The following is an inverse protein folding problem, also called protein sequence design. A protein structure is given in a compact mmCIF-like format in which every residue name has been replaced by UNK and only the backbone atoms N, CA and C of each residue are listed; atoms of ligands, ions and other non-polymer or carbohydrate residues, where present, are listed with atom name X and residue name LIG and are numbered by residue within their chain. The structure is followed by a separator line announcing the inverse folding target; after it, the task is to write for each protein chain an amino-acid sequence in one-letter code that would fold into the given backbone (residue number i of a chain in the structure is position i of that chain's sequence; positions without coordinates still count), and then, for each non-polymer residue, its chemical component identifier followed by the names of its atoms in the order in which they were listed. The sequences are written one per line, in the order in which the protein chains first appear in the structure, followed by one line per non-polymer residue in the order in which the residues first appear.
data_IF_260697682568
#
_entry.id   IF_260697682568
#
_cell.length_a   1.000
_cell.length_b   1.000
_cell.length_c   1.000
_cell.angle_alpha   90.00
_cell.angle_beta   90.00
_cell.angle_gamma   90.00
#
_symmetry.space_group_name_H-M   'P 1'
#
loop_
_entity.id
_entity.type
_entity.pdbx_description
1 polymer ?
#
# COMPACT_ATOMS: atom_id res chain seq x y z
N UNK A 1 68.65 -10.78 -44.77
CA UNK A 1 69.20 -11.25 -46.42
C UNK A 1 67.69 -12.67 -46.76
N UNK A 2 66.89 -11.81 -47.49
CA UNK A 2 66.63 -12.30 -48.76
C UNK A 2 66.38 -13.60 -49.19
N UNK A 3 65.50 -14.01 -50.24
CA UNK A 3 64.55 -13.38 -51.05
C UNK A 3 63.81 -14.51 -51.25
N UNK A 4 62.21 -14.77 -50.98
CA UNK A 4 60.92 -14.25 -52.35
C UNK A 4 61.07 -15.78 -53.13
N UNK A 5 59.63 -16.29 -53.73
CA UNK A 5 58.55 -16.43 -54.26
C UNK A 5 57.87 -17.54 -53.94
N UNK A 6 56.64 -17.36 -53.73
CA UNK A 6 54.82 -17.25 -54.40
C UNK A 6 54.45 -17.93 -55.39
N UNK A 7 53.28 -18.40 -55.03
CA UNK A 7 51.79 -17.68 -55.07
C UNK A 7 50.55 -18.57 -55.43
N UNK A 8 49.82 -18.34 -54.06
CA UNK A 8 48.16 -18.68 -54.24
C UNK A 8 47.40 -19.56 -54.74
N UNK A 9 46.34 -19.70 -54.21
CA UNK A 9 44.88 -19.86 -54.59
C UNK A 9 44.11 -21.20 -53.38
N UNK A 10 43.32 -20.72 -52.51
CA UNK A 10 41.65 -21.11 -52.22
C UNK A 10 40.90 -21.74 -53.06
N UNK A 11 39.87 -22.13 -52.15
CA UNK A 11 39.27 -22.69 -50.99
C UNK A 11 37.89 -23.24 -51.42
N UNK A 12 37.54 -24.42 -51.15
CA UNK A 12 35.95 -25.08 -50.81
C UNK A 12 35.08 -24.93 -51.62
N UNK A 13 34.19 -26.25 -51.83
CA UNK A 13 32.86 -26.61 -51.53
C UNK A 13 32.69 -27.91 -52.14
N UNK A 14 31.47 -28.49 -51.40
CA UNK A 14 30.88 -29.93 -51.55
C UNK A 14 29.22 -29.47 -51.99
N UNK A 15 29.03 -30.52 -53.10
CA UNK A 15 27.45 -30.37 -53.48
C UNK A 15 26.26 -30.39 -52.37
N UNK A 16 25.22 -30.67 -52.85
CA UNK A 16 24.53 -30.76 -54.03
C UNK A 16 23.00 -30.15 -53.67
N UNK A 17 22.37 -29.91 -55.04
CA UNK A 17 20.60 -29.71 -55.35
C UNK A 17 20.38 -29.04 -55.40
N UNK A 18 19.13 -28.67 -56.06
CA UNK A 18 18.55 -27.23 -56.62
C UNK A 18 16.48 -28.03 -56.43
N UNK A 19 15.69 -26.85 -55.75
CA UNK A 19 14.46 -26.88 -56.27
C UNK A 19 14.21 -25.43 -56.73
N UNK A 20 13.55 -24.98 -57.31
CA UNK A 20 12.70 -23.33 -57.50
C UNK A 20 11.47 -23.14 -56.66
N UNK A 21 10.80 -22.21 -57.13
CA UNK A 21 9.70 -21.38 -56.40
C UNK A 21 8.61 -21.48 -57.14
N UNK A 22 6.94 -21.67 -56.69
CA UNK A 22 5.80 -20.91 -57.48
C UNK A 22 5.17 -20.20 -56.47
N UNK A 23 4.96 -19.12 -57.03
CA UNK A 23 4.09 -18.37 -56.09
C UNK A 23 2.47 -18.77 -56.28
N UNK A 24 1.74 -18.84 -55.22
CA UNK A 24 0.11 -18.92 -56.05
C UNK A 24 -0.28 -17.43 -55.32
N UNK A 25 -1.36 -16.71 -55.73
CA UNK A 25 -1.81 -15.66 -55.13
C UNK A 25 -3.62 -16.44 -54.56
N UNK A 26 -3.80 -15.80 -53.51
CA UNK A 26 -5.11 -16.21 -53.17
C UNK A 26 -5.85 -14.63 -53.18
N UNK A 27 -7.35 -14.66 -53.83
CA UNK A 27 -7.89 -13.77 -54.14
C UNK A 27 -9.21 -14.54 -53.12
N UNK A 28 -9.73 -13.54 -52.40
CA UNK A 28 -10.54 -13.40 -51.43
C UNK A 28 -12.13 -13.01 -52.43
N UNK A 29 -13.02 -13.46 -52.38
CA UNK A 29 -14.01 -13.90 -53.23
C UNK A 29 -15.27 -14.01 -51.87
N UNK A 30 -15.91 -12.99 -51.30
CA UNK A 30 -17.11 -13.66 -50.25
C UNK A 30 -18.83 -13.95 -50.94
N UNK A 31 -18.77 -14.76 -50.89
CA UNK A 31 -20.29 -14.97 -50.92
C UNK A 31 -21.09 -16.35 -50.99
N UNK A 32 -21.52 -16.94 -50.24
CA UNK A 32 -22.26 -18.48 -50.00
C UNK A 32 -22.58 -18.68 -48.50
N UNK A 33 -23.36 -17.69 -47.95
CA UNK A 33 -24.75 -18.36 -47.04
C UNK A 33 -25.23 -19.45 -48.28
N UNK A 34 -25.67 -19.98 -47.25
CA UNK A 34 -26.30 -20.84 -45.88
C UNK A 34 -26.25 -22.29 -46.04
N UNK A 35 -26.59 -22.76 -44.92
CA UNK A 35 -27.70 -23.78 -43.97
C UNK A 35 -26.97 -25.06 -44.71
N UNK A 36 -26.89 -26.34 -43.85
CA UNK A 36 -27.98 -27.72 -43.53
C UNK A 36 -26.89 -28.01 -42.53
N UNK A 37 -28.02 -28.70 -41.36
CA UNK A 37 -28.00 -29.21 -40.40
C UNK A 37 -27.17 -30.63 -40.43
N UNK A 38 -26.91 -31.07 -38.80
CA UNK A 38 -26.49 -32.47 -38.98
C UNK A 38 -25.31 -33.40 -38.89
N UNK A 39 -24.46 -33.13 -38.47
CA UNK A 39 -23.60 -34.44 -37.65
C UNK A 39 -22.22 -33.71 -36.87
N UNK A 40 -23.04 -34.14 -34.97
CA UNK A 40 -22.13 -34.34 -34.62
C UNK A 40 -22.77 -34.49 -33.24
N UNK A 41 -23.57 -35.46 -33.21
CA UNK A 41 -24.46 -36.10 -32.16
C UNK A 41 -23.19 -36.97 -31.83
N UNK A 42 -22.93 -37.26 -30.59
CA UNK A 42 -22.48 -37.75 -29.53
C UNK A 42 -21.27 -37.12 -28.68
N UNK A 43 -21.62 -36.57 -27.87
CA UNK A 43 -20.99 -36.39 -26.07
C UNK A 43 -20.95 -35.10 -25.28
N UNK A 44 -22.29 -34.66 -25.57
CA UNK A 44 -23.08 -33.70 -24.84
C UNK A 44 -23.15 -34.23 -23.37
N UNK A 45 -22.43 -34.63 -22.81
CA UNK A 45 -22.21 -35.08 -21.38
C UNK A 45 -22.13 -33.31 -20.67
N UNK A 46 -23.41 -32.70 -20.34
CA UNK A 46 -23.79 -31.10 -19.76
C UNK A 46 -22.66 -31.22 -18.71
N UNK A 47 -21.74 -29.98 -19.33
CA UNK A 47 -20.66 -29.10 -18.03
C UNK A 47 -21.74 -27.92 -17.79
N UNK A 48 -22.76 -28.09 -16.49
CA UNK A 48 -23.03 -27.17 -16.15
C UNK A 48 -21.76 -26.45 -15.63
N UNK A 49 -21.66 -25.06 -16.72
CA UNK A 49 -20.74 -23.87 -15.69
C UNK A 49 -21.34 -23.63 -15.02
N UNK A 50 -20.49 -24.21 -13.65
CA UNK A 50 -20.50 -24.19 -12.07
C UNK A 50 -19.41 -22.49 -12.20
N UNK A 51 -20.05 -21.21 -12.43
CA UNK A 51 -19.31 -19.75 -12.85
C UNK A 51 -19.05 -19.78 -11.19
N UNK A 52 -18.43 -20.61 -9.98
CA UNK A 52 -17.74 -20.57 -8.48
C UNK A 52 -16.25 -20.58 -8.75
N UNK A 53 -15.40 -20.00 -8.95
CA UNK A 53 -13.93 -20.14 -9.16
C UNK A 53 -13.86 -20.12 -7.42
N UNK A 54 -13.68 -21.89 -7.25
CA UNK A 54 -13.59 -22.24 -5.42
C UNK A 54 -12.04 -21.80 -5.21
N UNK A 55 -11.70 -20.58 -4.85
CA UNK A 55 -10.67 -20.23 -4.06
C UNK A 55 -9.82 -20.91 -3.23
N UNK A 56 -8.28 -21.58 -3.29
CA UNK A 56 -7.72 -22.14 -2.14
C UNK A 56 -7.82 -21.19 -0.89
N UNK A 57 -7.88 -22.11 0.44
CA UNK A 57 -7.66 -21.65 1.49
C UNK A 57 -6.40 -20.18 1.74
N UNK A 58 -5.53 -20.64 1.11
CA UNK A 58 -4.36 -19.71 0.36
C UNK A 58 -4.77 -18.74 -0.50
N UNK A 59 -5.75 -18.05 -0.65
CA UNK A 59 -6.07 -16.86 -1.40
C UNK A 59 -5.55 -15.42 -1.48
N UNK A 60 -4.00 -15.67 -1.07
CA UNK A 60 -3.12 -14.85 -0.87
C UNK A 60 -2.53 -13.91 -2.55
N UNK A 61 -2.50 -12.68 -2.96
CA UNK A 61 -2.44 -12.26 -4.20
C UNK A 61 -0.39 -11.86 -3.85
N UNK A 62 -0.12 -11.93 -4.97
CA UNK A 62 1.59 -11.64 -5.04
C UNK A 62 1.10 -10.44 -5.97
N UNK A 63 2.12 -9.79 -5.26
CA UNK A 63 2.63 -8.38 -6.37
C UNK A 63 3.73 -8.57 -6.61
N UNK A 64 4.60 -9.07 -7.81
CA UNK A 64 6.13 -8.28 -8.85
C UNK A 64 5.82 -6.61 -8.03
N UNK A 65 7.33 -6.70 -7.55
CA UNK A 65 8.05 -5.42 -7.22
C UNK A 65 8.81 -5.08 -7.61
N UNK A 66 9.14 -3.69 -7.51
CA UNK A 66 10.21 -3.09 -8.33
C UNK A 66 11.06 -3.27 -7.15
N UNK A 67 12.38 -3.30 -7.94
CA UNK A 67 13.97 -3.26 -6.76
C UNK A 67 13.40 -1.83 -5.25
N UNK A 68 13.09 -0.91 -6.19
CA UNK A 68 13.44 0.77 -5.53
C UNK A 68 11.89 0.46 -4.65
N UNK A 69 11.22 -0.28 -4.56
CA UNK A 69 10.03 -0.11 -3.69
C UNK A 69 10.09 -1.53 -2.49
N UNK A 70 11.46 -2.51 -2.20
CA UNK A 70 11.24 -3.34 -1.61
C UNK A 70 12.07 -2.88 -0.08
N UNK A 71 12.02 -1.78 0.15
CA UNK A 71 12.60 -1.14 1.55
C UNK A 71 11.09 -0.57 2.00
N UNK A 72 10.19 -0.21 1.29
CA UNK A 72 8.95 0.10 1.95
C UNK A 72 7.58 -1.21 1.96
N UNK A 73 8.12 -2.39 1.18
CA UNK A 73 7.35 -3.47 1.23
C UNK A 73 7.83 -3.88 2.60
N UNK A 74 9.23 -3.74 2.88
CA UNK A 74 9.87 -4.61 4.11
C UNK A 74 9.23 -3.56 5.22
N UNK A 75 9.38 -2.62 5.31
CA UNK A 75 9.01 -1.49 6.46
C UNK A 75 7.78 -1.29 6.44
N UNK A 76 6.75 -0.72 5.62
CA UNK A 76 5.52 -0.31 5.56
C UNK A 76 5.17 -0.60 4.44
N UNK A 77 4.52 -1.80 4.30
CA UNK A 77 3.69 -2.56 2.83
C UNK A 77 2.17 -1.96 2.83
N UNK A 78 1.51 -1.37 3.81
CA UNK A 78 0.53 -1.09 3.68
C UNK A 78 0.58 0.43 3.10
N UNK A 79 1.62 1.33 2.79
CA UNK A 79 1.71 2.54 1.98
C UNK A 79 1.98 2.23 0.89
N UNK A 80 2.83 1.02 0.31
CA UNK A 80 2.55 0.56 -1.27
C UNK A 80 1.56 0.03 -1.33
N UNK A 81 0.88 -0.90 -0.48
CA UNK A 81 -0.43 -1.25 -1.05
C UNK A 81 -1.26 -0.13 -1.99
N UNK A 82 -1.80 0.91 -0.80
CA UNK A 82 -2.51 1.97 -1.45
C UNK A 82 -2.11 2.72 -2.69
N UNK A 83 -0.87 3.11 -2.76
CA UNK A 83 0.13 4.25 -3.63
C UNK A 83 -0.58 3.00 -4.83
N UNK A 84 -0.44 1.67 -4.65
CA UNK A 84 -0.39 0.94 -6.26
C UNK A 84 -2.18 0.73 -6.55
N UNK A 85 -2.80 0.73 -5.27
CA UNK A 85 -4.42 1.38 -5.75
C UNK A 85 -4.06 3.04 -6.73
N UNK A 86 -3.55 3.52 -5.57
CA UNK A 86 -4.09 5.31 -6.26
C UNK A 86 -3.43 5.04 -8.23
N UNK A 87 -2.42 4.32 -8.39
CA UNK A 87 -1.81 3.65 -9.47
C UNK A 87 -2.99 3.66 -10.59
N UNK A 88 -3.16 2.55 -9.79
CA UNK A 88 -3.92 2.11 -11.24
C UNK A 88 -5.46 2.30 -11.13
N UNK A 89 -5.87 3.23 -10.33
CA UNK A 89 -7.17 3.73 -9.72
C UNK A 89 -8.47 2.63 -9.50
N UNK A 90 -7.67 1.84 -8.72
CA UNK A 90 -8.50 0.39 -7.71
C UNK A 90 -8.28 0.40 -6.55
N UNK A 91 -9.20 0.64 -5.90
CA UNK A 91 -9.34 0.93 -4.70
C UNK A 91 -9.54 -1.00 -3.38
N UNK A 92 -9.05 -1.16 -2.33
CA UNK A 92 -7.88 -0.27 -2.20
C UNK A 92 -6.55 -0.61 -2.98
N UNK A 93 -6.27 -1.98 -3.73
CA UNK A 93 -5.37 -2.26 -4.62
C UNK A 93 -5.67 -2.89 -5.53
N UNK A 94 -4.84 -2.97 -6.66
CA UNK A 94 -5.05 -3.98 -8.01
C UNK A 94 -5.03 -5.39 -7.81
N UNK A 95 -5.50 -6.24 -7.85
CA UNK A 95 -5.93 -7.73 -7.79
C UNK A 95 -4.63 -8.74 -8.71
N UNK A 96 -4.33 -7.69 -9.67
CA UNK A 96 -3.24 -8.39 -10.61
C UNK A 96 -2.01 -7.30 -10.87
N UNK A 97 -0.95 -8.15 -10.93
CA UNK A 97 0.24 -7.53 -11.00
C UNK A 97 0.92 -7.62 -12.85
N UNK A 98 1.36 -6.13 -12.63
CA UNK A 98 1.50 -5.51 -14.07
C UNK A 98 3.04 -5.70 -14.31
N UNK A 99 3.67 -6.48 -15.23
CA UNK A 99 5.31 -6.61 -15.66
C UNK A 99 5.64 -5.01 -16.17
N UNK A 100 7.01 -4.89 -16.10
CA UNK A 100 7.64 -3.59 -16.44
C UNK A 100 6.98 -2.85 -16.14
N UNK A 101 6.40 -2.49 -15.05
CA UNK A 101 6.22 -0.94 -14.30
C UNK A 101 7.27 -0.02 -14.07
N UNK A 102 7.03 1.38 -14.11
CA UNK A 102 7.61 1.91 -12.97
C UNK A 102 7.81 2.17 -11.93
N UNK A 103 8.67 1.76 -10.82
CA UNK A 103 8.72 2.40 -9.75
C UNK A 103 7.77 3.24 -9.13
N UNK A 104 7.25 3.16 -7.93
CA UNK A 104 6.06 4.59 -7.42
C UNK A 104 6.52 5.25 -6.00
N UNK A 105 7.73 4.54 -5.86
CA UNK A 105 8.81 5.02 -5.06
C UNK A 105 10.55 4.79 -5.48
N UNK A 106 11.34 5.59 -4.99
CA UNK A 106 12.57 5.67 -5.47
C UNK A 106 13.89 5.66 -4.51
N UNK A 107 14.37 6.60 -4.45
CA UNK A 107 15.56 6.80 -3.00
C UNK A 107 14.82 7.47 -1.77
N UNK A 108 15.00 7.26 -1.16
CA UNK A 108 14.22 7.84 -0.14
C UNK A 108 14.46 9.00 0.55
N UNK A 109 13.65 9.91 0.32
CA UNK A 109 13.66 11.20 0.30
C UNK A 109 13.83 11.90 1.88
N UNK A 110 13.05 12.98 1.78
CA UNK A 110 12.59 13.43 3.67
C UNK A 110 11.30 13.39 3.72
N UNK A 111 11.43 11.38 4.21
CA UNK A 111 9.90 11.55 4.14
C UNK A 111 9.76 11.11 5.78
N UNK A 112 8.61 11.53 7.02
CA UNK A 112 8.55 11.38 8.10
C UNK A 112 8.75 9.99 8.38
N UNK A 113 8.82 8.56 7.74
CA UNK A 113 9.25 7.45 8.30
C UNK A 113 11.08 6.99 8.24
N UNK A 114 11.09 8.29 8.02
CA UNK A 114 12.92 8.24 8.54
C UNK A 114 13.29 8.09 9.94
N UNK A 115 12.48 9.22 10.33
CA UNK A 115 12.40 9.38 12.07
C UNK A 115 11.93 7.62 13.09
N UNK A 116 11.16 7.45 12.16
CA UNK A 116 9.85 6.08 12.38
C UNK A 116 10.41 4.63 12.26
N UNK A 117 11.97 4.78 11.23
CA UNK A 117 12.09 3.44 10.66
C UNK A 117 13.63 3.66 10.48
N UNK A 118 14.06 2.36 10.43
CA UNK A 118 15.33 2.15 9.56
C UNK A 118 15.41 1.73 8.12
N UNK A 119 15.40 2.29 7.46
CA UNK A 119 15.44 2.26 6.04
C UNK A 119 17.18 1.49 5.75
N UNK A 120 18.04 1.39 6.34
CA UNK A 120 19.30 1.35 5.58
C UNK A 120 19.53 -0.66 6.45
N UNK A 121 19.10 -0.85 7.82
CA UNK A 121 19.78 -1.79 8.57
C UNK A 121 18.60 -2.66 8.57
N UNK A 122 17.19 -2.06 8.99
CA UNK A 122 15.78 -2.29 9.18
C UNK A 122 16.10 -3.00 10.57
N UNK A 123 16.33 -2.12 11.42
CA UNK A 123 16.66 -2.48 12.83
C UNK A 123 15.75 -2.26 13.69
N UNK A 124 14.79 -1.08 13.43
CA UNK A 124 13.32 -0.86 13.83
C UNK A 124 12.66 -0.28 12.82
N UNK A 125 10.94 -0.85 13.36
CA UNK A 125 10.22 -0.15 12.53
C UNK A 125 8.87 0.32 13.45
N UNK A 126 8.12 1.04 12.77
CA UNK A 126 6.95 1.45 13.64
C UNK A 126 6.35 0.53 14.20
N UNK A 127 6.30 -0.04 15.28
CA UNK A 127 5.62 -0.82 16.00
C UNK A 127 3.97 -1.06 15.91
N UNK A 128 3.72 -2.33 14.84
CA UNK A 128 2.14 -3.12 14.46
C UNK A 128 1.36 -3.18 15.36
N UNK A 129 0.35 -2.82 15.59
CA UNK A 129 -1.20 -3.31 16.23
C UNK A 129 -1.95 -4.17 15.25
N UNK A 130 -1.94 -5.07 15.67
CA UNK A 130 -2.88 -6.09 14.27
C UNK A 130 -4.29 -5.98 14.67
N UNK A 131 -5.14 -5.36 13.58
CA UNK A 131 -6.34 -5.10 13.43
C UNK A 131 -6.24 -3.54 14.66
N UNK A 132 -5.88 -2.82 14.39
CA UNK A 132 -5.45 -1.62 15.02
C UNK A 132 -5.85 -0.70 13.50
N UNK A 133 -6.75 0.32 14.05
CA UNK A 133 -7.89 0.96 12.76
C UNK A 133 -7.71 2.73 12.86
N UNK A 134 -7.24 3.41 12.06
CA UNK A 134 -7.40 4.79 12.26
C UNK A 134 -8.60 5.20 10.99
N UNK A 135 -9.92 5.84 11.81
CA UNK A 135 -10.47 6.85 11.00
C UNK A 135 -10.90 8.03 11.23
N UNK A 136 -10.38 8.79 10.11
CA UNK A 136 -10.87 10.53 10.14
C UNK A 136 -11.83 10.67 9.26
N UNK A 137 -12.73 11.44 9.86
CA UNK A 137 -14.37 11.79 10.04
C UNK A 137 -13.87 13.36 10.21
N UNK A 138 -15.41 13.91 10.06
CA UNK A 138 -15.29 15.44 10.03
C UNK A 138 -15.49 15.85 11.67
N UNK A 139 -14.74 16.08 11.89
CA UNK A 139 -14.09 17.12 13.40
C UNK A 139 -13.48 15.79 13.77
N UNK A 140 -13.53 14.61 14.12
CA UNK A 140 -13.54 13.79 15.05
C UNK A 140 -12.75 12.30 13.99
N UNK A 141 -11.28 12.44 14.85
CA UNK A 141 -10.95 11.16 14.58
C UNK A 141 -10.92 10.24 15.32
N UNK A 142 -10.63 8.62 15.19
CA UNK A 142 -10.75 7.47 15.97
C UNK A 142 -9.83 6.91 15.65
N UNK A 143 -9.23 6.27 16.71
CA UNK A 143 -7.75 5.26 16.84
C UNK A 143 -8.08 4.07 17.94
N UNK A 144 -8.41 3.55 17.23
CA UNK A 144 -9.24 1.92 17.56
C UNK A 144 -8.26 0.62 17.95
N UNK A 145 -8.13 0.50 19.17
CA UNK A 145 -7.41 -0.63 19.48
C UNK A 145 -7.83 -1.81 19.89
N UNK A 146 -8.06 -3.12 19.31
CA UNK A 146 -8.75 -4.31 19.75
C UNK A 146 -7.78 -4.77 20.87
N UNK A 147 -9.20 -4.88 21.64
CA UNK A 147 -8.74 -5.56 22.89
C UNK A 147 -7.69 -6.74 23.41
N UNK A 148 -8.10 -7.71 22.48
CA UNK A 148 -7.36 -8.86 22.33
C UNK A 148 -5.95 -8.72 21.89
N UNK A 149 -5.32 -7.38 21.54
CA UNK A 149 -3.99 -6.87 21.01
C UNK A 149 -3.61 -6.15 22.35
N UNK A 150 -3.69 -6.59 23.27
CA UNK A 150 -3.29 -5.37 24.51
C UNK A 150 -1.48 -5.39 24.94
N UNK A 151 -1.48 -6.95 24.62
CA UNK A 151 -0.15 -7.50 24.89
C UNK A 151 1.32 -6.32 23.66
N UNK A 152 0.68 -6.33 22.47
CA UNK A 152 1.09 -5.51 21.50
C UNK A 152 1.13 -4.41 21.61
N UNK A 153 0.19 -3.49 22.03
CA UNK A 153 -0.16 -2.33 22.57
C UNK A 153 1.11 -1.81 23.54
N UNK A 154 1.12 -2.80 24.74
CA UNK A 154 1.81 -2.41 25.83
C UNK A 154 3.57 -2.76 25.41
N UNK A 155 3.78 -3.68 24.43
CA UNK A 155 4.90 -3.48 23.50
C UNK A 155 5.63 -2.34 23.10
N UNK A 156 4.72 -1.98 22.11
CA UNK A 156 4.72 -0.83 21.16
C UNK A 156 4.90 0.84 22.23
N UNK A 157 3.82 0.88 23.66
CA UNK A 157 4.85 1.74 25.04
C UNK A 157 6.01 1.52 25.46
N UNK A 158 6.50 0.23 26.09
CA UNK A 158 7.45 0.19 26.52
C UNK A 158 8.81 0.43 25.07
N UNK A 159 8.69 0.07 24.16
CA UNK A 159 9.49 0.47 23.25
C UNK A 159 9.65 1.87 22.90
N UNK A 160 8.55 2.97 23.13
CA UNK A 160 8.23 4.38 23.01
C UNK A 160 8.95 5.17 23.54
N UNK A 161 9.47 6.47 23.53
CA UNK A 161 10.27 7.35 23.76
C UNK A 161 9.38 8.31 25.09
N UNK A 162 10.01 8.66 25.96
CA UNK A 162 8.92 9.46 26.93
C UNK A 162 8.03 10.13 25.91
N UNK A 163 8.47 11.49 24.92
CA UNK A 163 7.99 12.38 23.99
C UNK A 163 7.30 12.08 23.16
N UNK A 164 7.46 10.42 22.75
CA UNK A 164 6.97 10.15 21.16
C UNK A 164 6.02 8.81 21.19
N UNK A 165 4.95 8.59 21.00
CA UNK A 165 4.26 7.59 20.91
C UNK A 165 3.80 7.30 19.61
N UNK A 166 4.26 6.08 18.72
CA UNK A 166 3.83 6.22 17.44
C UNK A 166 3.26 4.50 16.59
N UNK A 167 2.41 4.15 16.01
CA UNK A 167 1.81 3.17 16.00
C UNK A 167 1.49 2.83 14.38
N UNK A 168 1.65 1.61 13.62
CA UNK A 168 1.51 1.33 12.14
C UNK A 168 -0.27 1.01 12.14
N UNK A 169 -1.09 1.38 11.82
CA UNK A 169 -2.52 0.86 11.50
C UNK A 169 -2.41 -0.32 10.50
N UNK A 170 -3.32 -1.05 10.49
CA UNK A 170 -3.72 -1.62 9.55
C UNK A 170 -4.85 -1.39 8.76
N UNK A 171 -4.96 -1.74 7.61
CA UNK A 171 -6.11 -1.22 6.29
C UNK A 171 -7.21 -1.71 7.32
N UNK A 172 -8.18 -0.48 6.79
CA UNK A 172 -9.69 -0.29 7.20
C UNK A 172 -10.69 -1.00 6.51
N UNK A 173 -11.67 -1.77 6.42
CA UNK A 173 -12.60 -2.39 5.36
C UNK A 173 -13.64 -2.09 5.66
N UNK A 174 -14.02 -0.87 6.91
CA UNK A 174 -15.07 -0.06 6.93
C UNK A 174 -15.00 1.16 6.74
N UNK A 175 -13.78 1.55 6.50
CA UNK A 175 -13.50 2.89 5.93
C UNK A 175 -13.60 3.04 4.24
N UNK A 176 -14.37 3.88 3.66
CA UNK A 176 -14.81 4.56 2.63
C UNK A 176 -13.50 4.92 1.58
N UNK A 177 -12.82 5.34 2.11
CA UNK A 177 -11.84 5.87 1.69
C UNK A 177 -10.23 5.62 2.30
N UNK A 178 -9.01 6.02 2.03
CA UNK A 178 -7.36 5.50 2.13
C UNK A 178 -6.92 7.20 2.03
N UNK A 179 -5.95 7.62 3.36
CA UNK A 179 -4.46 8.32 3.23
C UNK A 179 -3.79 7.83 1.57
N UNK A 180 -3.03 8.51 1.04
CA UNK A 180 -2.10 8.23 0.20
C UNK A 180 -0.69 8.65 -0.14
N UNK A 181 0.13 7.88 0.67
CA UNK A 181 1.59 8.64 0.34
C UNK A 181 2.13 8.58 -0.88
N UNK A 182 2.21 10.07 -1.77
CA UNK A 182 2.76 9.90 -2.79
C UNK A 182 4.43 10.68 -3.15
N UNK A 183 5.20 10.11 -3.38
CA UNK A 183 6.60 10.34 -3.99
C UNK A 183 6.66 10.72 -5.31
N UNK A 184 7.22 12.50 -5.52
CA UNK A 184 7.54 13.36 -6.37
C UNK A 184 8.77 13.57 -6.27
N UNK A 185 9.38 13.30 -7.53
CA UNK A 185 10.97 13.91 -7.62
C UNK A 185 11.18 14.78 -8.70
N UNK A 186 11.59 15.69 -8.07
CA UNK A 186 11.45 17.47 -8.54
C UNK A 186 13.28 17.49 -8.55
N UNK A 187 13.99 16.59 -10.18
CA UNK A 187 15.39 17.08 -10.13
C UNK A 187 15.98 16.15 -9.18
N UNK A 188 16.68 16.60 -8.19
CA UNK A 188 17.83 15.19 -7.14
C UNK A 188 16.73 15.51 -5.89
N UNK A 189 15.52 16.42 -5.38
CA UNK A 189 15.00 16.21 -4.25
C UNK A 189 13.39 15.05 -4.22
N UNK A 190 13.61 14.67 -3.70
CA UNK A 190 12.16 13.61 -3.04
C UNK A 190 11.52 13.91 -2.24
N UNK A 191 10.08 14.33 -2.57
CA UNK A 191 9.49 15.29 -1.41
C UNK A 191 7.69 14.14 -1.33
N UNK A 192 7.34 14.15 -0.68
CA UNK A 192 6.19 13.03 0.00
C UNK A 192 4.84 14.01 -0.17
N UNK A 193 3.43 13.92 -0.98
CA UNK A 193 2.07 14.33 -0.69
C UNK A 193 1.26 13.13 -0.47
N UNK A 194 0.27 14.02 0.72
CA UNK A 194 -0.57 13.44 0.97
C UNK A 194 -1.79 13.45 -0.64
N UNK A 195 -2.00 12.30 -0.47
CA UNK A 195 -3.74 11.84 -1.71
C UNK A 195 -4.23 11.43 -0.86
N UNK A 196 -5.54 11.05 -1.41
CA UNK A 196 -6.42 9.96 -1.06
C UNK A 196 -7.24 9.35 -2.19
N UNK A 197 -7.65 7.57 -1.77
CA UNK A 197 -8.14 6.92 -2.48
C UNK A 197 -9.17 6.65 -1.69
N UNK A 198 -10.63 6.59 -2.63
CA UNK A 198 -11.59 5.94 -2.33
C UNK A 198 -12.34 5.02 -3.08
N UNK A 199 -13.81 4.22 -2.65
CA UNK A 199 -13.94 3.07 -3.54
C UNK A 199 -15.21 3.85 -4.34
N UNK A 200 -14.91 3.99 -5.73
CA UNK A 200 -15.39 4.31 -6.38
C UNK A 200 -16.86 4.37 -6.38
N UNK A 201 -18.14 5.77 -6.93
CA UNK A 201 -18.66 5.83 -6.54
C UNK A 201 -19.32 6.19 -4.82
N UNK A 202 -18.30 6.18 -3.61
CA UNK A 202 -18.96 6.28 -2.87
C UNK A 202 -18.48 8.07 -2.09
N UNK A 203 -19.03 9.00 -1.73
CA UNK A 203 -18.55 9.75 -1.06
C UNK A 203 -17.70 9.65 0.31
N UNK A 204 -16.42 10.62 0.53
CA UNK A 204 -15.84 10.49 1.11
C UNK A 204 -16.40 10.76 3.00
N UNK A 205 -16.73 9.74 3.13
CA UNK A 205 -16.96 9.70 5.30
C UNK A 205 -16.20 9.17 5.57
N UNK A 206 -15.28 8.31 5.67
CA UNK A 206 -14.81 8.39 6.83
C UNK A 206 -13.22 7.43 6.07
N UNK A 207 -12.09 7.99 6.04
CA UNK A 207 -10.69 8.10 5.62
C UNK A 207 -10.09 7.34 6.64
N UNK A 208 -9.31 6.17 6.13
CA UNK A 208 -8.24 5.11 6.78
C UNK A 208 -6.77 6.31 6.84
N UNK A 209 -5.70 6.49 7.50
CA UNK A 209 -4.79 6.80 7.72
C UNK A 209 -3.77 5.32 8.09
N UNK A 210 -2.83 5.45 8.02
CA UNK A 210 -2.03 4.37 7.79
C UNK A 210 -0.79 4.45 9.15
N UNK A 211 -0.89 5.17 9.68
CA UNK A 211 -0.11 5.41 11.15
C UNK A 211 -0.50 6.78 12.40
N UNK A 212 -0.16 6.02 13.26
CA UNK A 212 -0.22 7.73 14.10
C UNK A 212 0.93 7.85 15.16
N UNK A 213 1.35 9.65 15.00
CA UNK A 213 2.58 9.55 15.71
C UNK A 213 1.73 11.18 16.87
N UNK A 214 2.10 10.76 18.11
CA UNK A 214 1.69 11.57 19.28
C UNK A 214 3.01 11.56 19.72
N UNK A 215 2.98 13.22 19.54
CA UNK A 215 4.07 13.81 20.40
C UNK A 215 3.90 14.97 21.23
N UNK A 216 4.44 14.80 22.55
CA UNK A 216 4.36 15.52 23.62
C UNK A 216 5.34 16.56 23.88
N UNK A 217 5.21 17.40 22.69
CA UNK A 217 6.47 18.45 22.59
C UNK A 217 5.78 19.55 22.02
N UNK A 218 4.30 19.64 22.45
CA UNK A 218 3.64 21.13 22.30
C UNK A 218 4.32 22.38 22.76
N UNK A 219 4.52 23.32 22.30
CA UNK A 219 5.23 24.88 22.73
C UNK A 219 3.83 24.85 23.29
N UNK A 220 3.74 25.28 24.61
CA UNK A 220 2.56 26.44 25.57
C UNK A 220 2.67 27.44 24.98
N UNK A 221 3.57 28.48 24.24
CA UNK A 221 3.55 29.64 23.79
C UNK A 221 2.51 29.75 22.66
N UNK A 222 2.08 28.40 21.54
CA UNK A 222 1.08 28.25 20.86
C UNK A 222 -0.24 28.66 21.27
N UNK A 223 -0.48 28.30 22.46
CA UNK A 223 -2.13 28.81 22.98
C UNK A 223 -3.17 27.81 22.73
N UNK A 224 -2.34 26.72 22.17
CA UNK A 224 -3.35 25.97 22.07
C UNK A 224 -3.22 24.35 23.03
N UNK A 225 -4.42 23.49 23.15
CA UNK A 225 -4.58 22.62 24.09
C UNK A 225 -4.24 21.29 23.36
N UNK A 226 -4.01 21.02 21.91
CA UNK A 226 -3.38 20.05 21.18
C UNK A 226 -4.13 20.45 20.04
N UNK A 227 -2.76 19.64 18.94
CA UNK A 227 -2.88 19.59 17.19
C UNK A 227 -2.78 18.88 16.86
N UNK A 228 -4.03 18.72 15.78
CA UNK A 228 -3.72 17.34 14.80
C UNK A 228 -3.63 17.83 13.74
N UNK A 229 -2.62 16.82 12.70
CA UNK A 229 -2.35 17.16 11.39
C UNK A 229 -2.27 16.18 10.23
N UNK A 230 -2.36 15.97 9.28
CA UNK A 230 -2.28 14.90 8.07
C UNK A 230 -0.95 14.95 7.79
N UNK A 231 0.30 13.90 7.86
CA UNK A 231 1.29 13.82 7.53
C UNK A 231 1.75 12.79 6.32
N UNK A 232 1.54 13.28 5.51
CA UNK A 232 2.12 12.00 4.60
C UNK A 232 0.87 11.32 4.39
N UNK A 233 0.81 10.05 5.15
CA UNK A 233 -0.53 8.89 4.78
C UNK A 233 -0.73 8.05 5.99
N UNK A 234 -0.43 9.25 7.31
CA UNK A 234 -0.88 9.22 8.57
C UNK A 234 -1.49 10.50 9.18
N UNK A 235 -1.35 10.70 10.77
CA UNK A 235 -1.71 11.52 11.87
C UNK A 235 -1.06 11.76 12.53
N UNK A 236 -0.67 12.88 12.68
CA UNK A 236 0.34 13.30 13.78
C UNK A 236 -0.44 14.69 14.55
N UNK A 237 -0.31 14.07 16.04
CA UNK A 237 -1.42 14.43 17.52
C UNK A 237 -0.46 15.21 18.52
N UNK A 238 0.28 16.69 18.37
CA UNK A 238 1.47 16.93 19.82
C UNK A 238 0.08 17.76 20.18
N UNK A 239 0.32 16.96 21.43
CA UNK A 239 -0.10 17.02 22.55
C UNK A 239 0.82 17.79 23.82
N UNK A 240 0.55 18.58 24.94
CA UNK A 240 1.31 18.84 26.36
C UNK A 240 1.86 17.51 26.67
N UNK A 241 3.22 17.43 27.49
CA UNK A 241 3.79 16.65 28.51
C UNK A 241 2.98 16.17 28.91
N UNK A 242 2.29 16.64 29.99
CA UNK A 242 1.53 16.28 30.76
C UNK A 242 0.24 15.14 30.28
N UNK A 243 -0.15 15.47 29.14
CA UNK A 243 -1.10 14.38 28.65
C UNK A 243 -0.60 13.34 27.96
N UNK A 244 0.29 13.28 27.77
CA UNK A 244 1.40 12.20 27.34
C UNK A 244 1.23 11.40 28.74
N UNK A 245 1.49 11.32 29.52
CA UNK A 245 1.95 10.79 30.95
C UNK A 245 0.52 9.82 30.91
N UNK A 246 -0.78 10.55 31.30
CA UNK A 246 -2.08 10.71 30.89
C UNK A 246 -2.45 9.68 30.08
N UNK A 247 -2.22 9.59 28.70
CA UNK A 247 -2.62 8.89 27.65
C UNK A 247 -1.85 7.34 27.91
N UNK A 248 -0.60 7.07 28.03
CA UNK A 248 0.03 6.16 28.58
C UNK A 248 -0.56 5.35 29.56
N UNK A 249 -0.86 5.89 30.37
CA UNK A 249 -1.58 5.20 31.65
C UNK A 249 -2.59 4.63 31.31
N UNK A 250 -3.60 4.90 30.58
CA UNK A 250 -5.20 5.10 29.83
C UNK A 250 -4.81 4.21 28.79
N UNK A 251 -4.03 3.79 28.07
CA UNK A 251 -3.96 2.81 27.56
C UNK A 251 -3.65 1.29 28.16
N UNK A 252 -2.81 1.64 28.71
CA UNK A 252 -1.99 0.74 30.13
C UNK A 252 -3.10 0.03 30.74
N UNK A 253 -4.28 0.97 31.09
CA UNK A 253 -5.47 0.38 32.42
C UNK A 253 -6.70 -0.07 31.12
N UNK A 254 -6.79 -0.60 29.84
CA UNK A 254 -7.59 -0.38 28.60
C UNK A 254 -8.82 0.63 28.84
N UNK A 255 -8.37 2.02 28.96
CA UNK A 255 -9.13 2.91 29.05
C UNK A 255 -9.04 3.51 27.67
N UNK A 256 -10.36 4.38 27.31
CA UNK A 256 -10.37 5.18 26.40
C UNK A 256 -9.64 6.69 26.72
N UNK A 257 -9.70 7.14 25.78
CA UNK A 257 -9.05 8.71 26.00
C UNK A 257 -8.97 9.56 25.25
N UNK A 258 -9.69 10.79 25.13
CA UNK A 258 -10.10 11.84 24.19
C UNK A 258 -8.94 12.73 24.21
N UNK A 259 -8.64 13.53 23.37
CA UNK A 259 -7.71 14.78 23.23
C UNK A 259 -8.51 16.01 21.85
N UNK A 260 -9.07 16.78 23.15
CA UNK A 260 -9.37 17.68 22.35
C UNK A 260 -8.07 18.66 21.70
N UNK A 261 -8.38 19.04 20.25
CA UNK A 261 -7.78 19.93 19.38
C UNK A 261 -7.92 20.86 19.31
N UNK A 262 -7.48 22.25 19.46
CA UNK A 262 -7.55 23.76 19.25
C UNK A 262 -7.28 24.74 20.24
N UNK A 263 -7.64 25.62 20.26
CA UNK A 263 -7.33 26.48 20.77
C UNK A 263 -7.20 26.39 22.79
N UNK A 264 -6.59 26.69 23.28
CA UNK A 264 -6.80 26.85 24.67
C UNK A 264 -8.01 27.56 24.86
N UNK A 265 -8.74 27.03 25.92
CA UNK A 265 -10.15 27.87 26.53
C UNK A 265 -11.26 28.07 25.90
N UNK A 266 -11.50 27.23 24.32
CA UNK A 266 -12.26 27.04 23.39
C UNK A 266 -13.40 26.55 24.14
N UNK A 267 -14.66 27.07 24.19
CA UNK A 267 -15.77 26.15 24.09
C UNK A 267 -16.17 25.08 23.72
N UNK A 268 -15.76 24.76 22.61
CA UNK A 268 -15.73 23.19 21.64
C UNK A 268 -14.34 23.23 20.68
N UNK A 269 -13.53 21.92 20.98
CA UNK A 269 -12.60 22.03 20.23
C UNK A 269 -12.70 21.83 18.79
N UNK A 270 -11.77 22.28 17.81
CA UNK A 270 -11.72 22.27 16.58
C UNK A 270 -11.89 20.96 16.31
N UNK A 271 -10.92 19.78 16.36
CA UNK A 271 -11.18 18.46 16.08
C UNK A 271 -11.06 17.66 17.44
N UNK A 272 -11.57 16.62 17.74
CA UNK A 272 -10.96 15.61 18.68
C UNK A 272 -10.86 14.03 18.30
N UNK A 273 -9.73 13.88 18.69
CA UNK A 273 -8.98 12.76 18.43
C UNK A 273 -9.16 11.26 19.67
N UNK A 274 -10.30 10.51 19.20
CA UNK A 274 -10.04 9.90 20.49
C UNK A 274 -9.34 8.53 20.53
N UNK A 275 -8.87 8.58 21.21
CA UNK A 275 -8.36 6.71 21.21
C UNK A 275 -9.38 5.90 21.82
N UNK A 276 -9.34 4.91 21.62
CA UNK A 276 -10.02 3.84 22.11
C UNK A 276 -10.19 2.24 22.21
N UNK A 277 -10.19 1.46 23.34
CA UNK A 277 -10.16 0.02 23.35
C UNK A 277 -11.78 -0.60 22.38
N UNK A 278 -11.04 -1.26 21.05
CA UNK A 278 -12.64 -1.88 20.73
C UNK A 278 -12.97 -3.31 20.76
N UNK A 279 -13.87 -3.49 20.24
CA UNK A 279 -14.27 -5.25 20.04
C UNK A 279 -12.38 -5.93 19.85
N UNK A 280 -13.22 -7.08 19.93
CA UNK A 280 -11.99 -7.93 19.81
C UNK A 280 -11.44 -7.74 17.93
N UNK A 281 -10.29 -8.00 17.42
CA UNK A 281 -9.71 -8.43 16.27
C UNK A 281 -10.02 -10.02 15.97
N UNK A 282 -10.93 -10.19 15.69
CA UNK A 282 -11.20 -11.46 14.63
C UNK A 282 -11.00 -11.69 13.51
N UNK A 283 -10.58 -10.83 13.05
CA UNK A 283 -9.88 -10.95 11.10
C UNK A 283 -8.75 -11.17 10.92
N UNK A 284 -9.01 -13.01 11.31
CA UNK A 284 -7.60 -13.63 11.24
C UNK A 284 -6.66 -13.59 9.95
N UNK A 285 -7.53 -14.01 8.89
CA UNK A 285 -6.58 -13.31 7.74
C UNK A 285 -6.45 -11.92 6.95
N UNK A 286 -6.47 -10.96 7.63
CA UNK A 286 -6.56 -9.72 7.28
C UNK A 286 -5.47 -9.46 8.07
N UNK A 287 -4.12 -9.10 7.44
CA UNK A 287 -2.90 -8.54 7.90
C UNK A 287 -2.23 -7.06 7.35
#
# INVERSE_FOLDING_TARGET
MNRKKGSRGLRSEEGLRKSRTRKRKNVFNPNLTESSSESFSTSAKKLKNNNELIVSEDSSVEYQMCWWETPWAKIFPLRLLLRLGAEYRYYPCPLVSVRFRNALYFEIGHTVMKVLADFRNFGYTLPGVRGLTIHLKNRTTDVMFPRNRYDQVIKGLHNSNDHVLAYASNFSITADSHLVCIQTNTGDESSYQTQAINIHNKPRTVTGASFIVINGALKSSLGLSAKSSIVEDGLMVEIMPEKMEALKAALKNMQDFSIGCGRQGALEPDEVVNIKWVDNDMLFNLR
#
